data_IF_367005653094
#
_entry.id   IF_367005653094
#
_cell.length_a   1.000
_cell.length_b   1.000
_cell.length_c   1.000
_cell.angle_alpha   90.00
_cell.angle_beta   90.00
_cell.angle_gamma   90.00
#
_symmetry.space_group_name_H-M   'P 1'
#
loop_
_entity.id
_entity.type
_entity.pdbx_description
1 polymer ?
#
# COMPACT_ATOMS: atom_id res chain seq x y z
N UNK A 1 -9.14 -8.12 -15.94
CA UNK A 1 -8.77 -6.85 -15.21
C UNK A 1 -9.76 -5.58 -15.62
N UNK A 2 -10.01 -4.93 -15.28
CA UNK A 2 -10.36 -3.76 -15.33
C UNK A 2 -9.61 -2.67 -15.47
N UNK A 3 -9.49 -1.81 -16.80
CA UNK A 3 -8.49 -0.09 -16.36
C UNK A 3 -9.70 0.65 -16.72
N UNK A 4 -9.46 1.67 -15.94
CA UNK A 4 -9.73 2.89 -16.17
C UNK A 4 -9.71 3.54 -17.35
N UNK A 5 -9.10 3.49 -18.00
CA UNK A 5 -8.70 4.32 -19.74
C UNK A 5 -8.46 5.87 -19.34
N UNK A 6 -7.94 6.50 -18.34
CA UNK A 6 -7.77 7.63 -18.16
C UNK A 6 -6.18 8.36 -18.89
N UNK A 7 -6.70 9.81 -18.92
CA UNK A 7 -5.70 10.18 -19.86
C UNK A 7 -4.57 10.44 -18.92
N UNK A 8 -3.48 11.05 -19.28
CA UNK A 8 -2.36 11.04 -18.03
C UNK A 8 -3.01 12.58 -17.10
N UNK A 9 -3.88 13.46 -17.87
CA UNK A 9 -3.71 14.73 -16.91
C UNK A 9 -5.19 14.00 -15.85
N UNK A 10 -5.98 13.20 -16.33
CA UNK A 10 -7.05 12.79 -15.41
C UNK A 10 -5.99 12.12 -14.14
N UNK A 11 -5.61 10.72 -14.64
CA UNK A 11 -4.95 10.38 -13.67
C UNK A 11 -3.84 11.91 -12.64
N UNK A 12 -3.37 12.27 -13.09
CA UNK A 12 -2.63 13.74 -12.31
C UNK A 12 -3.43 14.18 -11.15
N UNK A 13 -4.92 14.60 -12.14
CA UNK A 13 -5.56 15.50 -11.02
C UNK A 13 -6.00 15.03 -10.62
N UNK A 14 -6.84 13.67 -10.28
CA UNK A 14 -7.54 12.64 -9.81
C UNK A 14 -6.63 11.64 -8.53
N UNK A 15 -5.48 11.70 -8.72
CA UNK A 15 -4.67 10.52 -7.92
C UNK A 15 -4.82 11.17 -6.22
N UNK A 16 -5.21 10.00 -5.35
CA UNK A 16 -5.64 10.47 -3.61
C UNK A 16 -5.17 8.97 -3.03
N UNK A 17 -4.40 9.41 -2.29
CA UNK A 17 -4.22 8.48 -1.54
C UNK A 17 -5.63 7.87 -0.40
N UNK A 18 -6.39 6.51 -0.72
CA UNK A 18 -7.32 6.15 -0.01
C UNK A 18 -6.48 5.11 1.00
N UNK A 19 -7.22 5.25 2.24
CA UNK A 19 -7.00 4.51 3.82
C UNK A 19 -8.22 4.19 3.65
N UNK A 20 -9.89 4.67 3.71
CA UNK A 20 -10.95 4.66 4.47
C UNK A 20 -11.70 4.08 3.05
N UNK A 21 -12.85 3.38 3.43
CA UNK A 21 -13.52 2.75 2.44
C UNK A 21 -13.23 1.69 1.09
N UNK A 22 -12.43 0.95 2.08
CA UNK A 22 -11.51 0.20 1.02
C UNK A 22 -12.34 -1.59 1.23
N UNK A 23 -12.38 -2.42 -0.34
CA UNK A 23 -13.31 -3.01 -0.57
C UNK A 23 -12.48 -4.18 0.11
N UNK A 24 -12.50 -4.88 1.43
CA UNK A 24 -11.85 -5.60 1.72
C UNK A 24 -12.38 -7.05 1.52
N UNK A 25 -13.27 -7.16 0.88
CA UNK A 25 -13.79 -8.85 0.62
C UNK A 25 -13.39 -9.33 -0.61
N UNK A 26 -12.99 -8.15 -1.36
CA UNK A 26 -12.51 -8.49 -3.01
C UNK A 26 -11.48 -8.74 -3.60
N UNK A 27 -11.30 -9.72 -3.84
CA UNK A 27 -9.78 -10.27 -3.93
C UNK A 27 -8.63 -9.74 -5.08
N UNK A 28 -7.66 -9.49 -4.88
CA UNK A 28 -6.66 -8.80 -5.73
C UNK A 28 -5.94 -9.95 -6.66
N UNK A 29 -6.14 -9.36 -8.06
CA UNK A 29 -5.75 -10.45 -9.23
C UNK A 29 -4.21 -10.43 -8.93
N UNK A 30 -2.96 -11.38 -8.68
CA UNK A 30 -1.76 -11.73 -9.07
C UNK A 30 -1.46 -10.84 -10.18
N UNK A 31 -1.99 -10.63 -11.35
CA UNK A 31 -1.86 -10.68 -12.82
C UNK A 31 -1.23 -8.91 -12.29
N UNK A 32 -2.55 -8.01 -11.79
CA UNK A 32 -2.49 -7.25 -11.67
C UNK A 32 -1.61 -6.35 -10.94
N UNK A 33 -0.83 -7.13 -9.72
CA UNK A 33 0.10 -7.04 -8.87
C UNK A 33 1.19 -6.72 -9.22
N UNK A 34 1.61 -7.86 -10.19
CA UNK A 34 2.58 -8.07 -11.07
C UNK A 34 2.88 -6.81 -11.79
N UNK A 35 1.93 -6.43 -12.35
CA UNK A 35 2.16 -5.37 -13.06
C UNK A 35 2.61 -4.10 -12.30
N UNK A 36 1.98 -3.50 -11.61
CA UNK A 36 2.14 -2.18 -10.74
C UNK A 36 3.57 -2.64 -10.21
N UNK A 37 4.45 -3.47 -9.72
CA UNK A 37 5.62 -3.85 -9.52
C UNK A 37 6.67 -3.26 -10.42
N UNK A 38 6.38 -3.89 -11.88
CA UNK A 38 6.81 -3.55 -12.79
C UNK A 38 6.98 -2.17 -13.32
N UNK A 39 5.91 -1.69 -13.17
CA UNK A 39 5.85 -0.20 -12.78
C UNK A 39 6.78 0.54 -11.84
N UNK A 40 6.36 -0.10 -10.76
CA UNK A 40 7.52 0.92 -9.90
C UNK A 40 8.78 0.60 -9.61
N UNK A 41 9.04 -0.43 -10.58
CA UNK A 41 10.78 -0.61 -11.06
C UNK A 41 11.08 0.26 -11.44
N UNK A 42 10.48 1.34 -11.99
CA UNK A 42 10.80 1.98 -13.11
C UNK A 42 11.33 3.60 -12.29
N UNK A 43 10.61 3.90 -10.99
CA UNK A 43 11.12 4.64 -9.92
C UNK A 43 12.98 4.56 -9.96
N UNK A 44 12.87 6.31 -9.45
CA UNK A 44 14.05 6.35 -8.82
C UNK A 44 15.33 6.05 -7.68
N UNK A 45 16.06 5.68 -7.90
CA UNK A 45 16.45 4.77 -6.69
C UNK A 45 17.52 6.26 -6.35
N UNK A 46 18.29 6.35 -5.11
CA UNK A 46 19.52 7.02 -4.72
C UNK A 46 20.75 6.36 -5.45
N UNK A 47 21.63 7.04 -6.18
CA UNK A 47 22.58 6.61 -7.22
C UNK A 47 22.12 5.44 -8.22
N UNK A 48 20.83 5.71 -8.59
CA UNK A 48 20.11 4.42 -9.30
C UNK A 48 20.82 3.26 -9.02
N UNK A 49 21.09 2.72 -7.28
CA UNK A 49 21.37 1.79 -6.88
C UNK A 49 20.01 0.38 -7.42
N UNK A 50 19.36 0.57 -7.44
CA UNK A 50 17.84 -0.31 -7.80
C UNK A 50 17.77 -1.29 -6.37
N UNK A 51 17.79 -1.18 -5.33
CA UNK A 51 17.94 -1.81 -4.27
C UNK A 51 16.62 -2.47 -3.94
N UNK A 52 15.88 -2.60 -4.59
CA UNK A 52 14.52 -2.65 -4.13
C UNK A 52 14.34 -4.15 -3.85
N UNK A 53 13.59 -4.44 -2.88
CA UNK A 53 13.06 -6.19 -2.98
C UNK A 53 11.39 -5.91 -2.63
N UNK A 54 10.59 -6.72 -3.18
CA UNK A 54 9.27 -6.52 -3.09
C UNK A 54 8.52 -8.27 -2.59
N UNK A 55 8.18 -8.02 -1.37
CA UNK A 55 7.32 -9.44 -1.24
C UNK A 55 5.87 -9.44 -0.84
N UNK A 56 5.01 -10.23 -2.07
CA UNK A 56 3.66 -9.98 -1.71
C UNK A 56 3.27 -11.43 -0.85
N UNK A 57 2.25 -10.55 0.37
CA UNK A 57 1.69 -11.58 0.69
C UNK A 57 0.35 -11.84 1.09
N UNK A 58 0.08 -12.77 0.09
CA UNK A 58 -1.44 -13.08 -0.20
C UNK A 58 -2.11 -14.04 0.63
N UNK A 59 -1.06 -14.57 1.56
CA UNK A 59 -2.24 -15.58 2.76
C UNK A 59 -2.54 -14.51 3.99
N UNK A 60 -4.01 -14.62 4.14
CA UNK A 60 -4.42 -14.13 4.67
C UNK A 60 -4.04 -14.29 6.61
N UNK A 61 -3.62 -15.41 7.16
CA UNK A 61 -2.62 -15.29 8.12
C UNK A 61 -1.53 -14.71 8.06
N UNK A 62 -0.96 -14.88 7.32
CA UNK A 62 0.64 -13.79 7.67
C UNK A 62 0.35 -12.63 7.07
N UNK A 63 -1.29 -12.30 6.20
CA UNK A 63 -1.37 -10.57 6.30
C UNK A 63 -1.34 -10.00 7.99
N UNK A 64 -2.69 -10.83 8.38
CA UNK A 64 -3.18 -10.82 9.94
C UNK A 64 -2.23 -10.34 10.55
N UNK A 65 -0.99 -11.10 10.89
CA UNK A 65 0.19 -11.59 11.91
C UNK A 65 0.80 -10.14 11.56
N UNK A 66 1.48 -9.99 9.84
CA UNK A 66 2.19 -8.59 9.81
C UNK A 66 1.68 -7.08 10.30
N UNK A 67 0.10 -7.11 9.97
CA UNK A 67 -0.93 -5.94 10.40
C UNK A 67 -1.02 -6.38 12.29
N UNK A 68 -0.74 -6.80 12.63
CA UNK A 68 -0.81 -6.79 14.20
C UNK A 68 0.59 -6.24 14.99
N UNK A 69 1.50 -6.88 14.51
CA UNK A 69 3.04 -6.42 14.53
C UNK A 69 3.11 -4.67 14.43
N UNK A 70 3.06 -4.63 12.90
CA UNK A 70 2.59 -3.24 12.79
C UNK A 70 1.43 -2.51 13.98
N UNK A 71 0.42 -2.90 13.92
CA UNK A 71 -0.17 -2.06 15.21
C UNK A 71 0.07 -1.71 16.57
N UNK A 72 0.86 -2.87 17.12
CA UNK A 72 1.63 -2.86 17.97
C UNK A 72 2.87 -1.75 17.87
N UNK A 73 3.69 -1.68 17.10
CA UNK A 73 4.68 -0.96 16.61
C UNK A 73 4.13 0.79 16.77
N UNK A 74 3.10 0.82 16.22
CA UNK A 74 2.86 2.44 16.01
C UNK A 74 1.92 2.96 17.02
N UNK A 75 1.03 2.07 17.85
CA UNK A 75 0.46 2.17 19.26
C UNK A 75 1.62 2.88 19.83
N UNK A 76 2.30 2.19 20.15
CA UNK A 76 3.67 3.12 20.92
C UNK A 76 4.23 4.32 19.97
N UNK A 77 4.28 4.28 18.91
CA UNK A 77 4.50 5.38 18.22
C UNK A 77 3.60 6.87 18.33
N UNK A 78 2.67 6.49 18.27
CA UNK A 78 1.46 7.28 18.14
C UNK A 78 1.05 7.67 19.66
N UNK A 79 1.35 6.80 20.67
CA UNK A 79 1.33 7.47 22.17
C UNK A 79 2.74 8.59 22.46
N UNK A 80 3.51 8.42 22.15
CA UNK A 80 4.49 9.43 22.19
C UNK A 80 4.82 10.80 20.67
N UNK A 81 4.38 10.38 19.95
CA UNK A 81 4.25 11.53 18.77
C UNK A 81 2.98 12.40 18.24
N UNK A 82 1.71 11.82 17.84
CA UNK A 82 0.47 11.89 17.83
C UNK A 82 -0.55 12.14 18.58
N UNK A 83 -0.69 11.67 19.56
CA UNK A 83 -1.55 11.71 20.32
C UNK A 83 -2.76 11.50 20.36
N UNK A 84 -4.15 11.31 20.67
CA UNK A 84 -5.30 10.06 21.41
C UNK A 84 -6.50 10.22 19.84
N UNK A 85 -5.70 11.36 19.18
CA UNK A 85 -7.00 11.79 17.57
C UNK A 85 -6.86 11.41 16.37
N UNK A 86 -5.89 10.29 16.84
CA UNK A 86 -5.89 9.36 15.42
C UNK A 86 -6.05 8.28 15.04
N UNK A 87 -6.81 8.09 14.01
CA UNK A 87 -7.49 6.65 13.38
C UNK A 87 -6.59 5.86 12.81
N UNK A 88 -6.25 5.17 13.27
CA UNK A 88 -5.57 3.99 12.44
C UNK A 88 -6.07 3.01 11.50
N UNK A 89 -6.33 3.18 10.63
CA UNK A 89 -6.36 2.12 9.78
C UNK A 89 -5.66 1.02 9.68
N UNK A 90 -5.51 0.16 9.82
CA UNK A 90 -4.63 -1.37 9.84
C UNK A 90 -5.58 -2.44 8.94
N UNK A 91 -4.91 -2.45 7.72
CA UNK A 91 -5.49 -3.27 6.71
C UNK A 91 -4.90 -4.78 6.53
#
# INVERSE_FOLDING_TARGET
MTRLNLSTDEVLSTTRAVRKRLDLDRPVEMTLLQECLQLALQGPSGSNSQGWHFVLVTDAQKRQAIGDLYRQAFDGYAAEHIGDDVDLVVV
#
